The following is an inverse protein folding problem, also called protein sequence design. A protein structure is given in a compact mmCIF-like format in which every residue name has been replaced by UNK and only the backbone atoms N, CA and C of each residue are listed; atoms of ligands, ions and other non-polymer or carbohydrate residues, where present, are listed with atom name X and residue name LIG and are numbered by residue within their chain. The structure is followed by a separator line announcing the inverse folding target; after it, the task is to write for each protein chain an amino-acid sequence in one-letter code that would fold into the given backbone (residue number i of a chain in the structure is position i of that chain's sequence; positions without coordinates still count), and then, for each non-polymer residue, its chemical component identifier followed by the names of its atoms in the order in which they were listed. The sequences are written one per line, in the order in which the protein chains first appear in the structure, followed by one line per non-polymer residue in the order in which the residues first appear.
data_IF_531858656353
#
_entry.id   IF_531858656353
#
_cell.length_a   1.000
_cell.length_b   1.000
_cell.length_c   1.000
_cell.angle_alpha   90.00
_cell.angle_beta   90.00
_cell.angle_gamma   90.00
#
_symmetry.space_group_name_H-M   'P 1'
#
loop_
_entity.id
_entity.type
_entity.pdbx_description
1 polymer ?
#
# COMPACT_ATOMS: atom_id res chain seq x y z
N UNK A 1 20.85 5.93 -15.63
CA UNK A 1 19.21 5.61 -15.15
C UNK A 1 18.76 5.88 -13.82
N UNK A 2 18.20 7.16 -13.68
CA UNK A 2 17.90 7.82 -12.38
C UNK A 2 17.26 6.65 -11.52
N UNK A 3 17.86 5.93 -10.33
CA UNK A 3 17.03 4.85 -9.35
C UNK A 3 16.26 5.39 -9.06
N UNK A 4 14.90 4.78 -8.82
CA UNK A 4 13.63 5.18 -8.57
C UNK A 4 13.42 4.66 -6.91
N UNK A 5 13.47 5.65 -6.49
CA UNK A 5 13.28 4.92 -4.71
C UNK A 5 11.42 5.65 -4.36
N UNK A 6 10.54 4.54 -4.39
CA UNK A 6 9.12 4.65 -4.41
C UNK A 6 9.45 5.01 -2.68
N UNK A 7 8.09 6.24 -2.52
CA UNK A 7 8.29 6.62 -0.98
C UNK A 7 7.01 5.43 -0.39
N UNK A 8 7.79 4.57 -0.21
CA UNK A 8 6.69 3.40 0.82
C UNK A 8 6.35 4.22 1.58
N UNK A 9 6.91 5.25 2.68
CA UNK A 9 6.52 5.27 3.73
C UNK A 9 5.10 6.61 4.08
N UNK A 10 4.99 7.26 2.96
CA UNK A 10 3.96 8.32 2.45
C UNK A 10 2.97 7.23 1.80
N UNK A 11 3.21 6.45 1.13
CA UNK A 11 1.82 5.57 0.49
C UNK A 11 1.65 5.17 1.61
N UNK A 12 1.94 4.56 2.51
CA UNK A 12 1.24 4.10 3.60
C UNK A 12 0.37 4.36 4.64
N UNK A 13 1.22 6.11 5.16
CA UNK A 13 0.22 6.75 5.39
C UNK A 13 -1.05 7.69 4.61
N UNK A 14 -0.92 7.40 3.64
CA UNK A 14 -1.86 7.65 2.73
C UNK A 14 -2.94 6.72 2.98
N UNK A 15 -2.45 5.56 2.62
CA UNK A 15 -4.07 4.37 2.70
C UNK A 15 -4.18 4.23 4.16
N UNK A 16 -3.01 4.36 5.50
CA UNK A 16 -3.86 4.05 7.00
C UNK A 16 -4.82 4.62 7.66
N UNK A 17 -3.79 6.26 7.13
CA UNK A 17 -4.25 7.00 8.11
C UNK A 17 -5.35 8.29 7.40
N UNK A 18 -5.05 8.63 5.86
CA UNK A 18 -5.82 9.30 5.36
C UNK A 18 -7.39 8.36 4.52
N UNK A 19 -6.84 7.37 4.19
CA UNK A 19 -8.01 6.38 3.51
C UNK A 19 -8.29 5.56 4.52
N UNK A 20 -8.46 5.23 5.58
CA UNK A 20 -8.28 4.73 6.34
C UNK A 20 -8.91 2.78 5.68
N UNK A 21 -7.64 2.34 5.10
CA UNK A 21 -7.65 1.26 4.61
C UNK A 21 -8.38 -0.23 5.65
N UNK A 22 -8.14 -0.30 6.81
CA UNK A 22 -8.66 -1.12 7.67
C UNK A 22 -10.10 -1.13 7.88
N UNK A 23 -10.51 0.36 7.20
CA UNK A 23 -12.07 0.18 7.31
C UNK A 23 -12.53 -0.55 5.99
N UNK A 24 -12.02 0.48 4.92
CA UNK A 24 -12.21 -0.47 3.68
C UNK A 24 -12.36 -2.14 3.42
N UNK A 25 -11.28 -2.47 4.33
CA UNK A 25 -11.65 -3.80 4.15
C UNK A 25 -12.56 -4.81 4.48
N UNK A 26 -13.68 -3.85 5.95
CA UNK A 26 -14.54 -4.16 6.17
C UNK A 26 -15.92 -4.38 5.29
N UNK A 27 -15.52 -3.48 3.98
CA UNK A 27 -16.94 -3.68 3.35
C UNK A 27 -16.62 -4.46 2.48
N UNK A 28 -18.10 -4.76 1.42
CA UNK A 28 -18.31 -5.82 0.40
C UNK A 28 -17.64 -6.30 -0.50
N UNK A 29 -16.72 -7.10 -0.73
CA UNK A 29 -15.67 -6.95 -1.86
C UNK A 29 -14.54 -6.41 -1.31
N UNK A 30 -14.33 -5.87 -0.31
CA UNK A 30 -12.88 -5.42 -0.18
C UNK A 30 -12.40 -6.11 0.82
N UNK A 31 -12.52 -7.58 1.12
CA UNK A 31 -11.73 -8.27 2.29
C UNK A 31 -10.71 -8.43 2.40
N UNK A 32 -9.47 -8.39 0.89
CA UNK A 32 -8.70 -8.79 0.78
C UNK A 32 -7.35 -7.65 0.90
N UNK A 33 -8.11 -6.08 1.12
CA UNK A 33 -7.70 -5.05 1.02
C UNK A 33 -7.13 -4.74 2.12
N UNK A 34 -6.46 -5.75 3.07
CA UNK A 34 -6.02 -5.40 4.78
C UNK A 34 -4.26 -4.67 3.90
N UNK A 35 -3.96 -4.04 5.26
CA UNK A 35 -3.24 -3.34 5.90
C UNK A 35 -1.80 -4.22 5.14
N UNK A 36 -1.69 -5.30 5.59
CA UNK A 36 -0.04 -6.30 5.25
C UNK A 36 -0.45 -6.97 4.07
N UNK A 37 -1.40 -7.14 3.30
CA UNK A 37 -1.68 -7.46 1.97
C UNK A 37 -1.09 -6.70 1.11
N UNK A 38 -1.58 -5.04 1.68
CA UNK A 38 -1.42 -3.44 0.73
C UNK A 38 -0.18 -3.65 1.01
N UNK A 39 0.65 -3.32 1.78
CA UNK A 39 2.21 -3.37 2.22
C UNK A 39 2.96 -4.40 1.34
N UNK A 40 2.82 -5.62 1.40
CA UNK A 40 3.16 -6.75 0.48
C UNK A 40 3.87 -6.57 -0.77
N UNK A 41 2.18 -6.06 -1.27
CA UNK A 41 2.34 -5.22 -2.80
C UNK A 41 2.97 -4.43 -2.84
N UNK A 42 3.47 -3.13 -2.15
CA UNK A 42 3.96 -1.88 -2.21
C UNK A 42 5.19 -2.65 -2.28
N UNK A 43 5.91 -3.11 -1.64
CA UNK A 43 7.30 -3.74 -1.42
C UNK A 43 7.74 -4.13 -2.19
N UNK A 44 6.96 -5.15 -3.19
CA UNK A 44 7.11 -5.76 -4.50
C UNK A 44 7.24 -4.94 -5.45
N UNK A 45 6.41 -4.30 -5.73
CA UNK A 45 6.17 -3.02 -6.80
C UNK A 45 7.09 -2.32 -6.37
N UNK A 46 8.01 -1.73 -5.74
CA UNK A 46 9.22 -0.68 -5.15
C UNK A 46 10.26 -1.31 -5.87
N UNK A 47 10.48 -2.62 -5.42
CA UNK A 47 11.80 -3.88 -6.34
C UNK A 47 11.53 -3.68 -7.65
N UNK A 48 10.42 -3.95 -8.16
CA UNK A 48 10.40 -4.16 -9.75
C UNK A 48 10.39 -2.43 -10.17
N UNK A 49 10.36 -1.27 -9.51
CA UNK A 49 10.45 0.04 -10.48
C UNK A 49 11.87 0.43 -9.80
N UNK A 50 12.33 -0.11 -8.77
CA UNK A 50 13.81 0.56 -8.37
C UNK A 50 15.11 0.32 -9.33
#
# INVERSE_FOLDING_TARGET
MSVYTAPLREMRFVLNELAGLAQIATLPGYAEATPDTADAILEEASKFAS
#
